data_IF_737315555217
#
_entry.id   IF_737315555217
#
_cell.length_a   1.000
_cell.length_b   1.000
_cell.length_c   1.000
_cell.angle_alpha   90.00
_cell.angle_beta   90.00
_cell.angle_gamma   90.00
#
_symmetry.space_group_name_H-M   'P 1'
#
loop_
_entity.id
_entity.type
_entity.pdbx_description
1 polymer ?
#
# COMPACT_ATOMS: atom_id res chain seq x y z
N UNK A 1 16.51 -11.12 10.19
CA UNK A 1 17.59 -10.00 9.66
C UNK A 1 18.28 -10.20 9.65
N UNK A 2 18.81 -9.22 8.08
CA UNK A 2 19.89 -9.55 7.36
C UNK A 2 21.32 -8.69 8.63
N UNK A 3 22.40 -9.49 8.47
CA UNK A 3 23.77 -9.30 9.60
C UNK A 3 23.85 -8.18 9.52
N UNK A 4 23.50 -6.58 10.45
CA UNK A 4 24.42 -5.41 10.21
C UNK A 4 23.07 -4.14 9.56
N UNK A 5 21.66 -4.99 9.20
CA UNK A 5 20.52 -3.94 9.78
C UNK A 5 20.01 -3.56 10.42
N UNK A 6 20.06 -2.52 10.62
CA UNK A 6 18.97 -1.69 11.84
C UNK A 6 17.81 -1.23 10.88
N UNK A 7 16.75 -1.79 11.95
CA UNK A 7 15.21 -1.57 11.56
C UNK A 7 14.94 -0.18 11.81
N UNK A 8 15.43 0.68 12.11
CA UNK A 8 14.99 2.06 13.24
C UNK A 8 16.21 2.85 12.47
N UNK A 9 16.75 2.77 11.70
CA UNK A 9 18.50 3.48 11.27
C UNK A 9 17.59 4.90 10.64
N UNK A 10 16.67 4.09 9.63
CA UNK A 10 16.32 5.55 8.51
C UNK A 10 15.66 6.51 8.61
N UNK A 11 16.48 7.23 7.66
CA UNK A 11 15.33 9.00 8.02
C UNK A 11 13.99 8.72 7.78
N UNK A 12 13.31 8.30 6.60
CA UNK A 12 11.75 8.08 6.42
C UNK A 12 11.41 6.94 6.00
N UNK A 13 10.34 6.51 5.97
CA UNK A 13 9.61 5.52 6.56
C UNK A 13 8.40 5.00 5.43
N UNK A 14 8.24 4.20 4.23
CA UNK A 14 7.23 3.96 3.72
C UNK A 14 6.33 3.16 3.87
N UNK A 15 5.50 3.44 4.18
CA UNK A 15 4.64 1.63 4.86
C UNK A 15 3.63 1.45 3.81
N UNK A 16 3.22 0.39 3.55
CA UNK A 16 1.72 0.19 2.77
C UNK A 16 1.00 -0.52 3.66
N UNK A 17 -0.09 0.06 3.16
CA UNK A 17 -1.64 0.21 4.21
C UNK A 17 -2.72 -1.62 4.09
N UNK A 18 -2.71 -1.71 3.31
CA UNK A 18 -3.59 -3.11 3.52
C UNK A 18 -2.85 -4.12 4.04
N UNK A 19 -2.88 -4.95 5.10
CA UNK A 19 -1.64 -6.08 5.23
C UNK A 19 -0.94 -5.86 6.26
N UNK A 20 -0.51 -4.23 6.21
CA UNK A 20 0.46 -3.73 6.65
C UNK A 20 0.45 -2.78 7.98
N UNK A 21 -0.53 -1.49 7.89
CA UNK A 21 -1.13 -0.92 8.56
C UNK A 21 -2.66 -1.46 9.31
N UNK A 22 -3.47 -1.81 8.64
CA UNK A 22 -4.57 -2.32 8.96
C UNK A 22 -5.30 -3.71 7.85
N UNK A 23 -6.09 -3.99 8.05
CA UNK A 23 -6.66 -4.93 7.40
C UNK A 23 -8.93 -4.84 7.36
N UNK A 24 -8.79 -4.36 6.15
CA UNK A 24 -10.48 -4.17 6.09
C UNK A 24 -11.30 -4.80 5.80
N UNK A 25 -12.05 -5.05 6.89
CA UNK A 25 -13.11 -5.94 6.92
C UNK A 25 -15.00 -5.69 6.26
N UNK A 26 -14.77 -4.90 6.06
CA UNK A 26 -16.02 -4.19 4.38
C UNK A 26 -15.58 -4.72 3.32
N UNK A 27 -16.31 -4.57 2.71
CA UNK A 27 -16.29 -4.82 0.95
C UNK A 27 -16.39 -3.41 -0.32
N UNK A 28 -16.51 -2.43 0.71
CA UNK A 28 -16.66 -1.36 -0.13
C UNK A 28 -15.58 -1.18 -1.23
N UNK A 29 -14.74 -1.08 -0.72
CA UNK A 29 -13.54 -0.90 -1.90
C UNK A 29 -13.48 -2.00 -2.54
N UNK A 30 -13.91 -3.56 -1.97
CA UNK A 30 -14.26 -4.94 -3.02
C UNK A 30 -14.86 -4.27 -4.41
N UNK A 31 -16.49 -3.71 -3.60
CA UNK A 31 -17.33 -3.90 -4.64
C UNK A 31 -17.61 -2.53 -5.30
N UNK A 32 -16.49 -1.58 -4.90
CA UNK A 32 -16.18 -0.44 -5.65
C UNK A 32 -15.52 -0.02 -7.17
N UNK A 33 -14.79 -1.23 -7.37
CA UNK A 33 -14.17 -1.92 -8.95
C UNK A 33 -15.41 -2.19 -9.78
N UNK A 34 -16.34 -3.28 -9.44
CA UNK A 34 -17.60 -3.66 -10.04
C UNK A 34 -18.37 -2.44 -10.38
N UNK A 35 -18.42 -1.47 -9.25
CA UNK A 35 -19.83 -0.39 -9.52
C UNK A 35 -19.19 0.47 -10.36
N UNK A 36 -18.25 1.02 -10.25
CA UNK A 36 -17.09 1.90 -10.99
C UNK A 36 -17.42 1.52 -12.98
N UNK A 37 -16.77 0.17 -13.26
CA UNK A 37 -16.76 -0.52 -14.30
C UNK A 37 -18.28 -0.22 -14.69
N UNK A 38 -19.44 -0.71 -14.34
CA UNK A 38 -20.18 -0.81 -14.58
C UNK A 38 -21.26 0.40 -14.90
N UNK A 39 -20.58 1.07 -14.28
CA UNK A 39 -21.22 2.65 -13.93
C UNK A 39 -20.64 3.42 -15.21
N UNK A 40 -19.61 3.31 -15.85
CA UNK A 40 -18.95 3.97 -16.89
C UNK A 40 -18.84 3.37 -18.23
N UNK A 41 -18.92 2.00 -18.03
CA UNK A 41 -18.75 1.14 -19.57
C UNK A 41 -19.91 0.67 -19.03
N UNK A 42 -21.20 0.37 -18.71
CA UNK A 42 -21.87 -0.27 -18.90
C UNK A 42 -22.04 -1.99 -18.95
N UNK A 43 -20.56 -2.51 -19.02
CA UNK A 43 -20.82 -4.31 -18.76
C UNK A 43 -20.54 -4.31 -16.80
N UNK A 44 -20.58 -5.50 -17.06
CA UNK A 44 -20.75 -6.32 -15.62
C UNK A 44 -19.10 -7.10 -15.77
N UNK A 45 -18.44 -6.50 -14.87
CA UNK A 45 -17.18 -7.40 -14.68
C UNK A 45 -16.71 -7.71 -13.27
N UNK A 46 -16.08 -8.30 -13.23
CA UNK A 46 -15.40 -9.32 -11.53
C UNK A 46 -14.13 -8.98 -11.21
N UNK A 47 -13.56 -8.71 -9.95
CA UNK A 47 -12.54 -8.57 -9.83
C UNK A 47 -12.04 -10.51 -9.48
N UNK A 48 -13.07 -11.22 -9.00
CA UNK A 48 -12.71 -12.63 -8.74
C UNK A 48 -11.95 -13.37 -9.66
N UNK A 49 -10.63 -13.73 -9.13
CA UNK A 49 -9.78 -14.47 -10.14
C UNK A 49 -8.79 -13.74 -10.56
N UNK A 50 -8.39 -12.67 -10.38
CA UNK A 50 -7.71 -11.56 -10.62
C UNK A 50 -6.68 -11.42 -8.91
N UNK A 51 -5.19 -11.24 -9.29
CA UNK A 51 -4.86 -10.92 -7.90
C UNK A 51 -4.42 -10.17 -7.02
N UNK A 52 -5.02 -9.58 -6.49
CA UNK A 52 -5.57 -8.50 -6.00
C UNK A 52 -4.28 -8.03 -4.74
N UNK A 53 -3.90 -8.62 -4.05
CA UNK A 53 -2.91 -8.98 -2.73
C UNK A 53 -1.50 -8.58 -3.64
N UNK A 54 -1.05 -7.02 -3.02
CA UNK A 54 0.02 -6.59 -3.30
C UNK A 54 0.37 -6.07 -5.04
N UNK A 55 -0.96 -6.25 -5.36
CA UNK A 55 -1.55 -5.71 -6.62
C UNK A 55 -1.59 -3.68 -6.66
N UNK A 56 -1.89 -3.30 -7.72
CA UNK A 56 -2.51 -2.09 -7.27
C UNK A 56 -3.54 -2.00 -8.26
N UNK A 57 -4.70 -0.36 -7.39
CA UNK A 57 -6.22 -0.56 -7.95
C UNK A 57 -5.76 -0.47 -9.60
N UNK A 58 -5.70 0.14 -10.51
CA UNK A 58 -5.11 0.92 -11.57
C UNK A 58 -4.87 -0.86 -12.17
N UNK A 59 -3.30 -1.50 -11.77
CA UNK A 59 -3.15 -2.79 -11.80
C UNK A 59 -4.65 -4.14 -12.37
N UNK A 60 -5.07 -3.75 -11.04
CA UNK A 60 -6.38 -4.57 -11.33
C UNK A 60 -7.56 -4.34 -12.31
N UNK A 61 -7.40 -2.94 -12.67
CA UNK A 61 -8.96 -2.81 -13.03
C UNK A 61 -8.36 -2.64 -14.41
N UNK A 62 -6.80 -2.67 -14.92
CA UNK A 62 -6.53 -3.07 -16.68
C UNK A 62 -6.72 -4.71 -16.25
N UNK A 63 -6.46 -5.73 -15.40
CA UNK A 63 -6.70 -6.56 -15.70
C UNK A 63 -8.00 -7.11 -15.73
N UNK A 64 -8.62 -6.75 -15.13
CA UNK A 64 -10.58 -7.17 -15.26
C UNK A 64 -10.95 -6.43 -16.70
N UNK A 65 -10.37 -5.77 -17.07
CA UNK A 65 -10.59 -4.47 -18.19
C UNK A 65 -10.51 -5.69 -19.15
N UNK A 66 -9.24 -6.22 -19.57
CA UNK A 66 -8.32 -6.88 -20.24
C UNK A 66 -9.12 -8.76 -20.50
N UNK A 67 -9.56 -8.96 -19.04
CA UNK A 67 -10.47 -10.33 -19.52
C UNK A 67 -11.96 -9.86 -19.65
N UNK A 68 -12.72 -8.78 -20.12
CA UNK A 68 -13.47 -8.18 -20.46
C UNK A 68 -13.51 -8.07 -21.87
N UNK A 69 -12.02 -7.71 -22.20
CA UNK A 69 -11.80 -8.00 -24.17
C UNK A 69 -11.80 -6.44 -24.40
N UNK A 70 -11.53 -6.19 -23.52
CA UNK A 70 -10.95 -4.49 -23.89
C UNK A 70 -9.58 -4.56 -24.48
N UNK A 71 -9.16 -3.66 -25.33
CA UNK A 71 -7.97 -3.25 -25.84
C UNK A 71 -7.09 -2.18 -25.15
N UNK A 72 -6.10 -2.07 -24.84
CA UNK A 72 -5.52 -1.05 -23.71
C UNK A 72 -5.66 0.51 -24.19
N UNK A 73 -5.89 0.74 -25.73
CA UNK A 73 -5.92 2.06 -26.18
C UNK A 73 -7.60 2.20 -25.38
N UNK A 74 -8.58 1.42 -25.19
CA UNK A 74 -10.00 1.37 -24.87
C UNK A 74 -10.00 2.06 -23.37
N UNK A 75 -8.76 0.89 -22.44
CA UNK A 75 -8.83 0.92 -21.43
C UNK A 75 -7.96 2.26 -20.67
N UNK A 76 -6.90 2.80 -21.44
CA UNK A 76 -6.38 3.99 -21.19
C UNK A 76 -7.01 5.29 -21.49
N UNK A 77 -8.09 5.32 -22.32
CA UNK A 77 -9.00 5.95 -22.42
C UNK A 77 -10.14 6.39 -21.60
N UNK A 78 -10.68 5.29 -20.77
CA UNK A 78 -11.85 5.24 -19.78
C UNK A 78 -11.33 5.07 -18.72
N UNK A 79 -10.08 5.07 -18.17
CA UNK A 79 -9.33 4.28 -16.76
C UNK A 79 -9.37 5.76 -16.13
N UNK A 80 -9.37 6.96 -16.19
CA UNK A 80 -9.49 7.73 -15.48
C UNK A 80 -10.80 8.30 -15.02
N UNK A 81 -12.34 8.06 -15.95
CA UNK A 81 -13.47 7.96 -15.63
C UNK A 81 -13.84 6.58 -14.29
N UNK A 82 -13.21 6.17 -14.72
CA UNK A 82 -13.37 4.66 -13.73
C UNK A 82 -12.96 4.91 -12.37
N UNK A 83 -11.65 5.20 -12.59
CA UNK A 83 -10.85 5.84 -11.02
C UNK A 83 -11.79 7.09 -10.52
N UNK A 84 -11.98 8.03 -11.25
CA UNK A 84 -12.56 8.79 -10.82
C UNK A 84 -14.47 8.59 -9.80
N UNK A 85 -14.71 7.40 -10.58
CA UNK A 85 -16.60 6.54 -10.11
C UNK A 85 -15.84 6.02 -8.65
N UNK A 86 -14.71 5.29 -8.98
CA UNK A 86 -14.41 4.50 -8.03
C UNK A 86 -14.23 4.90 -6.74
N UNK A 87 -13.56 6.21 -6.56
CA UNK A 87 -13.22 7.26 -5.62
C UNK A 87 -14.62 7.80 -4.77
N UNK A 88 -15.48 8.14 -5.79
CA UNK A 88 -16.73 8.75 -5.72
C UNK A 88 -17.33 8.09 -4.76
N UNK A 89 -17.60 6.21 -5.25
CA UNK A 89 -18.20 5.03 -4.90
C UNK A 89 -17.74 5.10 -3.64
N UNK A 90 -16.28 4.87 -2.72
CA UNK A 90 -15.76 4.81 -1.65
C UNK A 90 -15.80 5.99 -0.62
N UNK A 91 -16.17 6.64 -1.45
CA UNK A 91 -16.35 8.10 -0.85
C UNK A 91 -17.74 8.74 -0.20
N UNK A 92 -19.20 7.90 -1.28
CA UNK A 92 -20.42 7.89 -0.71
C UNK A 92 -20.63 6.91 0.34
N UNK A 93 -19.62 5.77 0.70
CA UNK A 93 -19.74 4.56 1.56
C UNK A 93 -19.12 4.69 2.87
N UNK A 94 -17.99 5.72 2.92
CA UNK A 94 -16.94 5.69 3.71
C UNK A 94 -17.74 5.38 5.24
N UNK A 95 -18.80 5.49 5.83
CA UNK A 95 -19.16 5.35 7.09
C UNK A 95 -19.22 3.68 7.20
N UNK A 96 -19.26 2.85 6.18
CA UNK A 96 -19.19 1.59 6.13
C UNK A 96 -17.77 1.13 6.08
N UNK A 97 -16.76 1.83 5.66
CA UNK A 97 -15.89 1.28 5.90
C UNK A 97 -15.04 0.62 7.39
N UNK A 98 -14.73 -0.13 7.75
CA UNK A 98 -14.08 -0.88 8.94
C UNK A 98 -12.68 -1.34 9.04
N UNK A 99 -12.23 -0.73 8.71
CA UNK A 99 -10.55 -0.92 8.69
C UNK A 99 -10.40 -1.74 10.74
N UNK A 100 -9.38 -2.35 10.44
CA UNK A 100 -9.15 -3.26 12.23
C UNK A 100 -7.54 -3.17 11.79
N UNK A 101 -6.94 -2.25 12.73
CA UNK A 101 -5.40 -2.27 12.84
C UNK A 101 -4.98 -3.06 13.08
N UNK A 102 -3.34 -3.16 12.33
CA UNK A 102 -2.53 -4.59 12.95
C UNK A 102 -1.73 -4.75 13.98
N UNK A 103 -1.39 -5.74 14.23
CA UNK A 103 -0.97 -5.27 15.66
C UNK A 103 0.27 -5.06 16.05
N UNK A 104 0.13 -3.91 16.94
CA UNK A 104 1.21 -3.27 17.86
C UNK A 104 1.45 -2.16 16.78
N UNK A 105 0.62 -1.29 15.49
CA UNK A 105 0.95 -0.70 14.55
C UNK A 105 0.97 0.36 15.08
N UNK A 106 0.29 1.06 16.21
CA UNK A 106 0.00 2.15 16.67
C UNK A 106 1.49 2.63 17.28
N UNK A 107 1.59 1.41 18.38
CA UNK A 107 3.17 1.86 18.95
C UNK A 107 4.30 1.66 17.91
N UNK A 108 4.20 0.95 17.17
CA UNK A 108 5.79 1.07 15.88
C UNK A 108 5.49 2.44 15.73
N UNK A 109 4.33 3.08 14.56
CA UNK A 109 4.45 4.64 14.28
C UNK A 109 4.67 5.54 15.26
N UNK A 110 4.26 5.38 16.59
CA UNK A 110 4.87 6.36 17.77
C UNK A 110 6.10 6.48 17.92
N UNK A 111 6.76 4.90 18.18
CA UNK A 111 8.15 4.65 18.04
C UNK A 111 9.28 5.46 17.35
N UNK A 112 8.47 5.08 15.95
CA UNK A 112 9.55 5.90 15.16
C UNK A 112 9.35 7.39 15.05
N UNK A 113 8.11 8.08 15.29
CA UNK A 113 7.75 9.13 15.05
C UNK A 113 8.47 10.13 16.50
N UNK A 114 8.43 9.38 17.38
CA UNK A 114 9.33 10.08 18.94
C UNK A 114 10.66 10.11 18.56
N UNK A 115 11.57 9.49 17.62
CA UNK A 115 13.09 9.27 17.08
C UNK A 115 13.05 10.36 16.08
N UNK A 116 11.73 11.05 15.60
CA UNK A 116 11.74 12.30 14.38
C UNK A 116 11.84 11.77 12.97
N UNK A 117 11.37 10.62 12.82
CA UNK A 117 11.70 9.44 11.77
C UNK A 117 10.35 10.47 10.86
N UNK A 118 10.20 10.59 9.67
CA UNK A 118 9.26 11.24 8.53
C UNK A 118 8.53 9.93 8.06
N UNK A 119 7.23 9.59 8.29
CA UNK A 119 6.42 7.96 8.16
C UNK A 119 5.73 9.37 6.77
N UNK A 120 5.61 7.88 5.65
CA UNK A 120 5.02 8.05 4.37
C UNK A 120 3.80 6.63 4.58
N UNK A 121 2.65 6.96 3.22
CA UNK A 121 1.74 5.63 3.03
C UNK A 121 2.40 5.48 2.02
N UNK A 122 2.29 4.45 1.21
CA UNK A 122 2.95 3.90 -0.14
C UNK A 122 1.83 2.38 -0.48
N UNK A 123 1.07 3.18 -1.36
CA UNK A 123 -0.12 2.08 -1.45
C UNK A 123 -0.46 2.10 -2.91
N UNK A 124 -0.81 0.47 -3.56
CA UNK A 124 -1.63 0.41 -4.52
C UNK A 124 -2.93 0.47 -4.60
N UNK A 125 -3.35 1.37 -3.20
CA UNK A 125 -4.95 1.88 -3.06
C UNK A 125 -4.68 3.33 -4.37
N UNK A 126 -5.60 3.58 -4.51
CA UNK A 126 -5.97 5.03 -5.07
C UNK A 126 -6.00 5.77 -4.31
N UNK A 127 -5.53 7.03 -4.32
CA UNK A 127 -5.25 7.84 -3.21
C UNK A 127 -6.13 8.36 -2.10
N UNK A 128 -7.53 8.89 -2.87
CA UNK A 128 -8.69 8.89 -2.34
C UNK A 128 -9.06 7.83 -1.36
N UNK A 129 -9.12 6.96 -1.51
CA UNK A 129 -9.30 5.63 -1.08
C UNK A 129 -8.40 5.33 0.07
N UNK A 130 -6.89 4.98 -0.26
CA UNK A 130 -5.71 5.18 1.18
C UNK A 130 -5.74 6.05 1.72
N UNK A 131 -6.37 7.18 1.60
CA UNK A 131 -6.31 8.34 2.38
C UNK A 131 -7.74 8.02 3.39
N UNK A 132 -8.72 7.86 3.34
CA UNK A 132 -10.00 7.45 3.44
C UNK A 132 -10.31 5.96 4.70
N UNK A 133 -9.18 4.93 4.20
CA UNK A 133 -8.74 4.12 5.16
C UNK A 133 -8.10 4.53 6.32
N UNK A 134 -6.91 4.91 6.21
CA UNK A 134 -6.34 6.09 7.04
C UNK A 134 -7.05 6.66 8.17
N UNK A 135 -7.71 7.69 7.74
CA UNK A 135 -8.73 8.46 8.20
C UNK A 135 -9.35 7.67 9.13
N UNK A 136 -10.24 6.30 8.71
CA UNK A 136 -11.27 5.70 9.44
C UNK A 136 -10.58 5.23 10.22
N UNK A 137 -8.89 4.54 10.53
CA UNK A 137 -8.08 3.99 11.20
C UNK A 137 -7.74 4.80 12.70
N UNK A 138 -7.88 6.30 12.10
CA UNK A 138 -7.50 7.44 13.11
C UNK A 138 -6.02 7.22 12.66
N UNK A 139 -5.21 6.56 11.69
CA UNK A 139 -3.82 7.01 11.23
C UNK A 139 -3.31 7.73 10.54
N UNK A 140 -4.19 8.75 9.81
CA UNK A 140 -4.10 9.68 9.01
C UNK A 140 -3.33 10.86 9.25
N UNK A 141 -3.07 11.26 10.52
CA UNK A 141 -2.43 12.71 11.40
C UNK A 141 -0.67 12.28 11.34
N UNK A 142 -0.73 10.77 11.35
CA UNK A 142 0.98 9.97 11.66
C UNK A 142 2.00 10.31 10.40
N UNK A 143 0.89 10.42 9.51
CA UNK A 143 2.05 10.22 7.71
C UNK A 143 1.70 11.88 7.18
N UNK A 144 3.49 12.24 7.07
CA UNK A 144 3.30 13.48 6.31
C UNK A 144 2.83 13.40 5.09
N UNK A 145 3.28 12.50 4.01
CA UNK A 145 2.20 12.44 3.07
C UNK A 145 2.23 11.10 2.41
N UNK A 146 1.90 10.85 1.17
CA UNK A 146 1.28 9.74 0.46
C UNK A 146 1.89 9.41 -0.94
N UNK A 147 2.16 8.08 -1.49
CA UNK A 147 2.51 8.07 -2.55
C UNK A 147 1.34 6.76 -2.93
N UNK A 148 0.94 6.74 -4.20
CA UNK A 148 -0.22 5.71 -4.38
C UNK A 148 -0.68 5.41 -6.13
N UNK A 149 -1.51 4.61 -6.04
CA UNK A 149 -1.71 3.86 -7.61
C UNK A 149 -2.38 5.38 -8.66
N UNK A 150 -2.01 5.33 -9.81
CA UNK A 150 -2.56 6.58 -10.12
C UNK A 150 -2.21 7.89 -10.76
N UNK A 151 -1.31 7.90 -11.68
CA UNK A 151 -0.89 7.93 -12.65
C UNK A 151 0.02 6.26 -12.23
N UNK A 152 0.19 6.39 -11.30
CA UNK A 152 1.24 4.64 -11.59
C UNK A 152 0.87 3.68 -11.13
N UNK A 153 1.19 3.05 -12.39
CA UNK A 153 0.55 1.66 -11.49
C UNK A 153 1.39 0.43 -11.48
N UNK A 154 2.56 0.83 -11.24
CA UNK A 154 3.58 -0.25 -10.80
C UNK A 154 4.07 -0.27 -9.14
N UNK A 155 3.72 -0.85 -8.63
CA UNK A 155 4.08 -0.84 -6.80
C UNK A 155 5.89 -0.13 -6.57
N UNK A 156 6.78 -0.47 -7.88
CA UNK A 156 8.26 0.63 -7.77
C UNK A 156 7.86 1.80 -8.05
N UNK A 157 7.16 2.26 -9.03
CA UNK A 157 7.28 3.59 -9.50
C UNK A 157 6.36 4.00 -8.25
N UNK A 158 5.32 3.68 -7.41
CA UNK A 158 4.54 4.09 -6.27
C UNK A 158 5.95 4.27 -5.21
N UNK A 159 6.71 3.41 -5.37
CA UNK A 159 7.78 3.29 -4.09
C UNK A 159 8.81 4.25 -4.60
N UNK A 160 9.19 4.67 -5.29
CA UNK A 160 10.37 5.62 -6.18
C UNK A 160 9.69 7.34 -6.13
N UNK A 161 8.37 7.48 -6.33
CA UNK A 161 8.20 8.57 -6.03
C UNK A 161 7.32 8.63 -4.30
N UNK A 162 7.56 7.68 -3.74
CA UNK A 162 7.47 8.28 -1.97
C UNK A 162 8.94 8.06 -1.68
N UNK A 163 9.85 8.00 -2.54
CA UNK A 163 11.10 7.80 -1.95
C UNK A 163 11.85 9.35 -2.34
N UNK A 164 11.36 10.08 -3.60
CA UNK A 164 11.45 11.28 -4.12
C UNK A 164 11.21 12.12 -2.90
N UNK A 165 10.09 11.87 -2.51
CA UNK A 165 8.88 12.86 -1.82
C UNK A 165 9.66 12.63 -0.40
N UNK A 166 10.31 11.88 0.08
CA UNK A 166 10.79 11.52 1.64
C UNK A 166 12.35 12.46 0.94
N UNK A 167 13.07 12.52 0.00
CA UNK A 167 13.97 13.43 -0.40
C UNK A 167 14.05 14.75 -0.46
N UNK A 168 13.45 15.00 -1.04
CA UNK A 168 12.48 16.69 -1.43
C UNK A 168 12.75 17.11 0.04
N UNK A 169 11.99 16.38 0.85
CA UNK A 169 11.64 16.72 2.58
C UNK A 169 13.07 16.81 3.19
N UNK A 170 13.95 15.33 3.26
CA UNK A 170 14.74 15.67 4.18
C UNK A 170 16.04 15.50 3.99
N UNK A 171 16.30 15.87 2.32
CA UNK A 171 17.62 15.76 1.31
C UNK A 171 17.97 14.47 0.64
N UNK A 172 18.32 15.12 -0.42
CA UNK A 172 19.07 14.11 -1.11
C UNK A 172 19.46 12.48 -0.77
N UNK A 173 20.56 12.96 0.28
CA UNK A 173 21.26 11.42 0.60
C UNK A 173 19.75 11.25 1.55
N UNK A 174 18.71 11.26 2.38
CA UNK A 174 18.07 10.94 3.22
C UNK A 174 17.69 9.41 3.02
N UNK A 175 18.10 8.48 3.85
CA UNK A 175 17.90 6.70 3.75
C UNK A 175 16.26 6.98 4.10
N UNK A 176 15.80 5.81 3.03
CA UNK A 176 14.56 5.00 3.37
C UNK A 176 14.02 3.65 3.39
N UNK A 177 13.06 3.18 4.05
CA UNK A 177 12.95 1.70 4.23
C UNK A 177 11.76 1.80 4.32
N UNK A 178 11.26 0.53 3.18
CA UNK A 178 9.67 0.06 3.04
C UNK A 178 9.48 -0.36 4.15
N UNK A 179 8.20 -0.62 4.15
CA UNK A 179 7.38 -1.30 5.20
C UNK A 179 6.19 -1.98 4.75
N UNK A 180 6.40 -3.39 4.39
CA UNK A 180 5.33 -4.25 3.93
C UNK A 180 4.64 -5.88 4.21
N UNK A 181 3.53 -6.03 3.63
CA UNK A 181 3.20 -7.48 4.24
C UNK A 181 3.50 -8.73 2.86
N UNK A 182 3.42 -7.90 1.59
CA UNK A 182 3.42 -8.74 0.05
C UNK A 182 4.98 -9.44 -0.50
N UNK A 183 4.85 -10.09 -1.07
CA UNK A 183 6.09 -10.41 -1.81
C UNK A 183 6.74 -9.30 -2.43
N UNK A 184 5.31 -8.92 -3.65
CA UNK A 184 5.61 -7.44 -4.67
C UNK A 184 6.28 -6.37 -3.90
N UNK A 185 5.49 -6.20 -2.27
CA UNK A 185 6.52 -4.83 -1.33
C UNK A 185 8.03 -5.37 -1.66
N UNK A 186 8.45 -6.41 -1.36
CA UNK A 186 10.00 -6.82 -1.15
C UNK A 186 10.54 -6.94 -2.67
N UNK A 187 9.87 -7.04 -3.88
CA UNK A 187 10.32 -7.12 -4.89
C UNK A 187 10.39 -5.61 -5.66
N UNK A 188 9.58 -4.94 -5.24
CA UNK A 188 9.42 -3.88 -5.44
C UNK A 188 10.40 -2.47 -4.81
N UNK A 189 10.80 -2.74 -3.62
CA UNK A 189 11.75 -2.39 -2.63
C UNK A 189 13.50 -2.42 -3.14
N UNK A 190 13.36 -4.17 -3.66
CA UNK A 190 14.67 -4.07 -4.86
C UNK A 190 15.29 -3.92 -5.91
N UNK A 191 13.52 -3.32 -6.67
CA UNK A 191 13.86 -2.72 -7.72
C UNK A 191 14.16 -1.02 -7.70
N UNK A 192 14.06 -0.56 -6.84
CA UNK A 192 14.11 0.90 -6.49
C UNK A 192 15.89 0.86 -5.26
N UNK A 193 16.04 -0.36 -4.97
CA UNK A 193 17.52 0.06 -4.05
C UNK A 193 17.56 0.34 -2.87
N UNK A 194 16.02 0.21 -2.36
CA UNK A 194 15.92 0.44 -0.61
C UNK A 194 15.66 -0.76 0.49
N UNK A 195 16.11 -1.08 1.32
CA UNK A 195 15.88 -1.60 2.15
C UNK A 195 14.57 -1.90 2.40
N UNK A 196 13.82 -2.84 2.69
CA UNK A 196 12.20 -3.62 3.04
C UNK A 196 12.29 -3.84 4.49
N UNK A 197 11.07 -3.96 5.05
CA UNK A 197 10.72 -4.40 6.37
C UNK A 197 9.28 -5.13 5.50
N UNK A 198 9.32 -6.84 6.04
CA UNK A 198 8.45 -7.65 5.74
C UNK A 198 7.35 -7.66 7.23
N UNK A 199 6.37 -8.09 6.86
CA UNK A 199 5.52 -7.59 8.52
C UNK A 199 4.70 -8.84 8.31
N UNK A 200 4.53 -10.20 8.46
CA UNK A 200 3.15 -10.87 7.91
C UNK A 200 2.34 -10.50 8.99
N UNK A 201 1.59 -9.73 8.49
CA UNK A 201 -0.04 -9.36 9.10
C UNK A 201 -1.67 -9.25 7.95
N UNK A 202 -0.44 -9.56 6.80
CA UNK A 202 -1.49 -9.81 5.67
C UNK A 202 -1.88 -11.42 5.67
N UNK A 203 -1.96 -11.13 4.52
CA UNK A 203 -2.74 -12.98 4.28
C UNK A 203 -1.21 -13.54 3.89
N UNK A 204 0.13 -13.32 3.49
CA UNK A 204 1.10 -14.28 3.76
C UNK A 204 1.85 -14.38 4.72
N UNK A 205 2.26 -15.97 5.15
CA UNK A 205 3.19 -16.23 5.78
C UNK A 205 4.32 -15.55 6.08
N UNK A 206 5.08 -15.88 7.09
CA UNK A 206 6.31 -15.28 7.85
C UNK A 206 6.96 -16.11 6.87
N UNK A 207 7.09 -17.25 6.85
CA UNK A 207 8.12 -18.19 6.06
C UNK A 207 7.95 -17.71 4.31
N UNK A 208 6.64 -18.04 3.68
CA UNK A 208 6.36 -17.19 2.85
C UNK A 208 7.40 -16.10 2.41
N UNK A 209 7.04 -14.59 3.21
CA UNK A 209 7.90 -13.61 3.16
C UNK A 209 9.10 -13.34 3.09
N UNK A 210 9.96 -14.63 4.10
CA UNK A 210 11.09 -14.65 3.97
C UNK A 210 11.87 -15.32 2.97
N UNK A 211 11.26 -16.27 2.48
CA UNK A 211 11.53 -16.70 1.02
C UNK A 211 12.08 -15.83 0.23
N UNK A 212 11.32 -14.62 -0.15
CA UNK A 212 11.69 -13.64 -0.96
C UNK A 212 13.01 -12.58 -0.50
N UNK A 213 13.58 -12.95 0.59
CA UNK A 213 14.87 -12.43 1.47
C UNK A 213 14.40 -11.00 2.09
N UNK A 214 13.82 -10.52 2.44
CA UNK A 214 13.63 -8.91 2.56
C UNK A 214 15.23 -9.01 3.86
N UNK A 215 15.48 -7.73 4.04
CA UNK A 215 16.34 -6.67 4.99
C UNK A 215 16.09 -7.62 6.19
N UNK A 216 14.76 -7.37 6.98
CA UNK A 216 14.18 -7.57 8.47
C UNK A 216 12.70 -8.61 8.03
N UNK A 217 12.32 -9.54 8.48
CA UNK A 217 11.20 -10.23 8.57
C UNK A 217 10.60 -10.86 10.16
N UNK A 218 9.71 -9.74 10.50
CA UNK A 218 8.53 -10.18 11.50
C UNK A 218 7.21 -10.78 11.10
N UNK A 219 6.56 -11.36 12.50
CA UNK A 219 5.34 -11.84 12.46
C UNK A 219 4.13 -10.50 12.63
N UNK A 220 4.77 -10.02 13.51
CA UNK A 220 3.95 -8.56 13.92
C UNK A 220 4.45 -7.47 14.39
N UNK A 221 4.12 -6.23 14.34
CA UNK A 221 4.93 -4.78 14.99
C UNK A 221 5.76 -4.99 16.03
N UNK A 222 4.67 -5.88 16.92
CA UNK A 222 5.28 -6.27 18.10
C UNK A 222 7.23 -6.84 18.50
N UNK A 223 7.19 -7.70 17.51
CA UNK A 223 7.97 -8.48 17.43
C UNK A 223 9.45 -7.67 16.87
N UNK A 224 8.97 -6.85 15.84
CA UNK A 224 9.59 -5.42 15.78
C UNK A 224 10.37 -4.88 16.28
N UNK A 225 9.33 -4.23 17.53
CA UNK A 225 9.45 -3.28 18.43
C UNK A 225 10.21 -4.11 19.49
N UNK A 226 10.05 -5.10 19.57
CA UNK A 226 11.28 -6.29 20.61
C UNK A 226 13.06 -5.93 20.19
N UNK A 227 12.75 -5.67 18.77
CA UNK A 227 14.44 -5.29 18.67
C UNK A 227 14.59 -3.97 18.65
N UNK A 228 14.22 -3.01 19.16
CA UNK A 228 14.30 -1.55 18.65
C UNK A 228 15.57 -1.38 20.12
N UNK A 229 16.86 -1.26 19.12
CA UNK A 229 17.61 -0.71 20.05
C UNK A 229 18.25 0.39 20.91
#
# INVERSE_FOLDING_TARGET
MRPGFRWDSADAFLFDIDGTLLNSRDAVHYFAFRNAIRHVLGIEASIEGVPVHGNTDVGILRAVLQRAGLQDSAINARLPQIVEQMCAEVQRNREQLNPELCPSIVELLMHLQTRGKLLSAASGNLETIGWLKLEKAGLRPLFAFGSFSFPLELRAEIFQHGIDLARQRLGKLASVTVVGDTPSDIDAARIVGVPVIAIATGIYSFAELQAHSPDACFACGTDLLAFAG
#
